data_IF_457040003898
#
_entry.id   IF_457040003898
#
_cell.length_a   1.000
_cell.length_b   1.000
_cell.length_c   1.000
_cell.angle_alpha   90.00
_cell.angle_beta   90.00
_cell.angle_gamma   90.00
#
_symmetry.space_group_name_H-M   'P 1'
#
loop_
_entity.id
_entity.type
_entity.pdbx_description
1 polymer ?
#
# COMPACT_ATOMS: atom_id res chain seq x y z
N UNK A 1 -48.60 -40.12 82.77
CA UNK A 1 -48.30 -40.78 81.63
C UNK A 1 -48.10 -39.42 80.44
N UNK A 2 -48.03 -38.33 80.53
CA UNK A 2 -47.83 -37.09 80.17
C UNK A 2 -46.56 -36.57 79.67
N UNK A 3 -45.37 -36.87 80.23
CA UNK A 3 -43.93 -36.29 79.50
C UNK A 3 -43.79 -36.74 78.78
N UNK A 4 -44.15 -38.21 77.58
CA UNK A 4 -43.23 -38.60 76.10
C UNK A 4 -44.20 -37.61 74.84
N UNK A 5 -45.19 -37.34 75.46
CA UNK A 5 -46.25 -36.84 74.83
C UNK A 5 -45.69 -34.64 74.03
N UNK A 6 -45.10 -34.28 75.25
CA UNK A 6 -45.00 -33.02 74.76
C UNK A 6 -43.33 -33.04 74.32
N UNK A 7 -42.37 -34.24 74.53
CA UNK A 7 -41.53 -33.95 73.90
C UNK A 7 -41.92 -34.26 72.51
N UNK A 8 -42.82 -35.08 72.03
CA UNK A 8 -43.18 -35.45 70.63
C UNK A 8 -43.34 -34.51 69.97
N UNK A 9 -44.25 -33.18 70.37
CA UNK A 9 -45.16 -32.56 69.64
C UNK A 9 -43.75 -31.36 69.57
N UNK A 10 -42.35 -31.32 70.81
CA UNK A 10 -41.48 -30.14 70.63
C UNK A 10 -40.89 -30.73 68.89
N UNK A 11 -40.54 -32.00 69.07
CA UNK A 11 -39.44 -32.57 68.06
C UNK A 11 -40.42 -32.14 66.34
N UNK A 12 -41.60 -32.75 66.81
CA UNK A 12 -42.30 -32.13 65.62
C UNK A 12 -42.65 -30.41 65.10
N UNK A 13 -42.66 -29.59 65.51
CA UNK A 13 -42.53 -28.60 65.70
C UNK A 13 -41.21 -27.84 65.30
N UNK A 14 -39.78 -28.46 65.52
CA UNK A 14 -38.88 -28.21 65.06
C UNK A 14 -38.53 -28.54 64.01
N UNK A 15 -38.83 -30.24 63.75
CA UNK A 15 -38.63 -30.40 62.55
C UNK A 15 -39.32 -30.23 60.97
N UNK A 16 -40.49 -29.64 61.53
CA UNK A 16 -41.47 -29.16 60.05
C UNK A 16 -40.46 -28.23 59.61
N UNK A 17 -40.33 -26.61 60.31
CA UNK A 17 -40.06 -25.56 59.98
C UNK A 17 -38.15 -25.93 59.34
N UNK A 18 -37.49 -26.47 60.21
CA UNK A 18 -36.04 -27.26 59.54
C UNK A 18 -36.18 -27.72 57.96
N UNK A 19 -37.31 -28.68 57.74
CA UNK A 19 -37.41 -29.49 56.39
C UNK A 19 -37.49 -28.51 55.58
N UNK A 20 -38.65 -27.94 56.04
CA UNK A 20 -39.32 -26.22 55.12
C UNK A 20 -38.29 -25.53 54.19
N UNK A 21 -37.41 -25.18 55.67
CA UNK A 21 -36.35 -24.67 55.37
C UNK A 21 -35.02 -24.83 54.39
N UNK A 22 -34.92 -26.28 54.52
CA UNK A 22 -33.62 -27.15 53.64
C UNK A 22 -34.44 -26.96 52.32
N UNK A 23 -35.54 -27.50 52.50
CA UNK A 23 -36.28 -27.77 50.41
C UNK A 23 -35.97 -26.58 50.11
N UNK A 24 -36.74 -24.98 51.19
CA UNK A 24 -36.38 -23.65 50.05
C UNK A 24 -34.98 -23.26 49.99
N UNK A 25 -34.18 -23.86 50.61
CA UNK A 25 -32.50 -23.48 50.32
C UNK A 25 -32.19 -24.09 49.26
N UNK A 26 -32.58 -25.37 49.17
CA UNK A 26 -32.25 -26.79 48.07
C UNK A 26 -32.83 -25.92 46.17
N UNK A 27 -34.11 -25.68 46.48
CA UNK A 27 -34.20 -25.03 45.17
C UNK A 27 -34.15 -23.91 45.12
N UNK A 28 -33.86 -22.89 45.68
CA UNK A 28 -33.18 -21.83 45.32
C UNK A 28 -31.91 -21.77 44.93
N UNK A 29 -31.07 -23.02 45.15
CA UNK A 29 -29.58 -22.79 44.74
C UNK A 29 -29.63 -23.80 43.78
N UNK A 30 -30.48 -24.19 43.44
CA UNK A 30 -30.74 -25.11 42.08
C UNK A 30 -30.83 -24.36 41.22
N UNK A 31 -32.29 -22.87 41.28
CA UNK A 31 -32.31 -22.25 40.42
C UNK A 31 -31.15 -21.14 40.19
N UNK A 32 -30.51 -20.89 41.05
CA UNK A 32 -29.52 -20.30 40.96
C UNK A 32 -28.19 -20.70 40.10
N UNK A 33 -28.04 -22.13 39.86
CA UNK A 33 -26.94 -23.22 39.62
C UNK A 33 -27.57 -23.06 37.29
N UNK A 34 -28.81 -23.40 37.84
CA UNK A 34 -29.52 -23.78 36.77
C UNK A 34 -29.22 -22.23 35.28
N UNK A 35 -29.61 -20.93 36.57
CA UNK A 35 -29.26 -19.63 35.82
C UNK A 35 -28.02 -19.11 35.68
N UNK A 36 -26.68 -19.57 36.31
CA UNK A 36 -25.76 -19.37 36.40
C UNK A 36 -24.91 -20.34 34.88
N UNK A 37 -25.64 -21.71 34.49
CA UNK A 37 -24.98 -22.22 33.59
C UNK A 37 -25.57 -21.54 31.90
N UNK A 38 -26.83 -21.35 32.34
CA UNK A 38 -27.58 -20.65 30.92
C UNK A 38 -26.95 -19.76 30.43
N UNK A 39 -26.42 -18.63 31.40
CA UNK A 39 -25.66 -17.52 31.20
C UNK A 39 -24.46 -17.71 30.70
N UNK A 40 -23.72 -18.54 31.69
CA UNK A 40 -22.50 -19.20 30.71
C UNK A 40 -22.55 -19.55 29.31
N UNK A 41 -23.54 -20.40 29.25
CA UNK A 41 -23.71 -21.06 27.35
C UNK A 41 -24.09 -19.80 26.49
N UNK A 42 -24.83 -18.65 26.89
CA UNK A 42 -25.19 -17.71 25.86
C UNK A 42 -24.34 -17.13 25.89
N UNK A 43 -23.40 -16.53 26.95
CA UNK A 43 -22.19 -15.68 26.38
C UNK A 43 -21.36 -16.40 25.90
N UNK A 44 -21.06 -17.91 25.88
CA UNK A 44 -19.98 -18.85 24.89
C UNK A 44 -20.42 -18.26 23.58
N UNK A 45 -22.00 -18.66 23.22
CA UNK A 45 -22.64 -18.79 21.63
C UNK A 45 -22.61 -17.21 21.17
N UNK A 46 -22.44 -16.23 22.05
CA UNK A 46 -22.23 -14.96 21.77
C UNK A 46 -20.71 -14.72 20.93
N UNK A 47 -20.03 -15.34 22.06
CA UNK A 47 -18.32 -14.89 21.72
C UNK A 47 -18.22 -15.71 20.05
N UNK A 48 -18.96 -17.37 20.32
CA UNK A 48 -18.54 -18.05 19.18
C UNK A 48 -19.17 -17.40 18.05
N UNK A 49 -20.53 -16.56 18.12
CA UNK A 49 -21.15 -15.87 16.90
C UNK A 49 -20.05 -14.27 16.67
N UNK A 50 -19.88 -13.88 17.25
CA UNK A 50 -18.61 -12.65 17.05
C UNK A 50 -17.60 -13.46 16.25
N UNK A 51 -16.72 -14.36 16.84
CA UNK A 51 -15.79 -15.16 15.64
C UNK A 51 -16.28 -15.56 14.48
N UNK A 52 -17.35 -16.13 14.24
CA UNK A 52 -17.38 -16.79 13.05
C UNK A 52 -17.89 -15.47 12.12
N UNK A 53 -18.28 -14.10 12.51
CA UNK A 53 -18.59 -12.76 11.52
C UNK A 53 -16.94 -12.46 11.37
N UNK A 54 -16.20 -12.50 12.66
CA UNK A 54 -14.86 -11.86 12.33
C UNK A 54 -14.23 -12.78 10.99
N UNK A 55 -14.54 -13.77 11.00
CA UNK A 55 -13.74 -15.27 10.54
C UNK A 55 -14.01 -14.40 8.83
N UNK A 56 -15.17 -14.70 8.82
CA UNK A 56 -15.98 -14.47 7.54
C UNK A 56 -16.17 -13.40 6.89
N UNK A 57 -15.73 -11.68 7.74
CA UNK A 57 -15.28 -10.46 7.41
C UNK A 57 -13.56 -10.88 6.91
N UNK A 58 -12.72 -11.21 7.26
CA UNK A 58 -11.15 -11.66 7.20
C UNK A 58 -10.92 -12.61 5.94
N UNK A 59 -12.03 -13.70 5.52
CA UNK A 59 -12.06 -14.46 4.82
C UNK A 59 -12.46 -13.99 3.52
N UNK A 60 -13.43 -12.76 3.49
CA UNK A 60 -13.50 -11.86 2.66
C UNK A 60 -13.17 -11.11 1.97
N UNK A 61 -12.19 -10.06 2.88
CA UNK A 61 -11.11 -9.35 2.83
C UNK A 61 -9.59 -10.19 2.38
N UNK A 62 -9.52 -11.30 2.84
CA UNK A 62 -8.17 -12.00 2.17
C UNK A 62 -8.86 -12.63 0.62
N UNK A 63 -10.03 -13.04 0.26
CA UNK A 63 -10.78 -13.58 -0.97
C UNK A 63 -10.56 -12.03 -1.86
N UNK A 64 -10.52 -10.93 -1.24
CA UNK A 64 -10.99 -9.33 -2.25
C UNK A 64 -8.90 -9.23 -2.59
N UNK A 65 -8.03 -9.56 -1.48
CA UNK A 65 -6.75 -9.52 -1.65
C UNK A 65 -6.11 -10.32 -2.70
N UNK A 66 -6.69 -11.85 -2.61
CA UNK A 66 -6.13 -12.46 -3.79
C UNK A 66 -6.34 -12.18 -5.08
N UNK A 67 -7.76 -12.00 -5.09
CA UNK A 67 -8.55 -11.13 -6.42
C UNK A 67 -7.30 -10.45 -7.39
N UNK A 68 -7.25 -9.57 -6.43
CA UNK A 68 -5.67 -8.61 -7.10
C UNK A 68 -4.70 -8.32 -6.89
N UNK A 69 -3.89 -9.79 -6.54
CA UNK A 69 -2.61 -9.94 -6.27
C UNK A 69 -1.97 -10.80 -7.53
N UNK A 70 -1.26 -10.73 -8.48
CA UNK A 70 -1.08 -11.38 -9.53
C UNK A 70 -0.50 -12.84 -8.76
N UNK A 71 -0.69 -13.86 -9.74
CA UNK A 71 -0.22 -15.48 -9.19
C UNK A 71 1.76 -15.81 -9.33
N UNK A 72 1.94 -16.05 -8.75
CA UNK A 72 3.52 -16.61 -8.23
C UNK A 72 4.21 -17.01 -9.56
N UNK A 73 3.25 -17.42 -10.89
CA UNK A 73 3.55 -17.79 -11.78
C UNK A 73 3.73 -16.88 -12.82
N UNK A 74 2.93 -16.08 -12.76
CA UNK A 74 2.78 -14.73 -13.81
C UNK A 74 3.85 -13.82 -13.17
N UNK A 75 4.00 -13.70 -12.06
CA UNK A 75 5.14 -13.01 -11.70
C UNK A 75 6.89 -13.78 -11.98
N UNK A 76 6.51 -14.76 -11.83
CA UNK A 76 8.02 -15.36 -12.19
C UNK A 76 8.19 -15.27 -13.49
N UNK A 77 7.63 -15.64 -14.42
CA UNK A 77 7.26 -14.86 -16.07
C UNK A 77 8.05 -13.73 -16.25
N UNK A 78 7.58 -12.39 -15.95
CA UNK A 78 7.55 -11.48 -15.99
C UNK A 78 9.19 -10.66 -15.59
N UNK A 79 9.34 -11.12 -14.23
CA UNK A 79 10.42 -10.68 -13.62
C UNK A 79 11.54 -11.77 -13.42
N UNK A 80 11.23 -13.39 -13.68
CA UNK A 80 12.06 -14.43 -13.09
C UNK A 80 11.67 -15.10 -11.85
N UNK A 81 12.67 -16.08 -11.94
CA UNK A 81 12.46 -17.04 -10.79
C UNK A 81 11.98 -16.74 -8.96
N UNK A 82 11.59 -14.77 -9.22
CA UNK A 82 10.86 -14.50 -7.90
C UNK A 82 10.65 -13.41 -7.54
N UNK A 83 9.23 -13.31 -6.99
CA UNK A 83 8.73 -11.64 -6.84
C UNK A 83 10.06 -10.69 -6.27
N UNK A 84 10.16 -9.71 -6.98
CA UNK A 84 11.19 -8.62 -6.68
C UNK A 84 10.97 -8.32 -4.98
N UNK A 85 11.63 -8.68 -4.16
CA UNK A 85 11.84 -7.89 -3.23
C UNK A 85 11.83 -6.51 -2.80
N UNK A 86 10.79 -5.22 -2.52
CA UNK A 86 11.27 -4.09 -2.35
C UNK A 86 12.41 -4.30 -0.99
N UNK A 87 13.60 -4.01 -1.51
CA UNK A 87 14.80 -3.38 -1.07
C UNK A 87 15.25 -1.73 -1.36
N UNK A 88 14.97 -1.05 -1.02
CA UNK A 88 15.35 0.79 -1.04
C UNK A 88 16.72 1.11 -0.26
N UNK A 89 17.89 0.07 0.28
CA UNK A 89 19.15 0.33 0.81
C UNK A 89 19.74 -0.17 0.06
N UNK A 90 20.42 1.18 -0.20
CA UNK A 90 21.83 0.80 -1.74
C UNK A 90 22.59 -0.06 -1.70
N UNK A 91 23.03 -0.76 -0.29
CA UNK A 91 23.93 -2.08 -0.21
C UNK A 91 22.85 -3.34 0.24
N UNK A 92 21.94 -3.70 -0.78
CA UNK A 92 20.98 -4.76 -0.26
C UNK A 92 20.46 -4.97 -1.99
N UNK A 93 20.81 -4.21 -2.89
CA UNK A 93 20.53 -4.50 -4.37
C UNK A 93 21.41 -4.87 -5.09
N UNK A 94 21.13 -6.11 -5.92
CA UNK A 94 22.03 -6.70 -6.71
C UNK A 94 21.92 -5.87 -8.07
N UNK A 95 22.76 -5.37 -8.57
CA UNK A 95 22.50 -4.06 -9.65
C UNK A 95 22.52 -5.06 -11.39
N UNK A 96 23.36 -6.62 -11.13
CA UNK A 96 23.18 -7.50 -12.18
C UNK A 96 21.83 -8.11 -12.34
N UNK A 97 21.34 -8.71 -11.56
CA UNK A 97 19.85 -8.93 -10.58
C UNK A 97 18.47 -8.05 -11.24
N UNK A 98 18.91 -6.49 -10.69
CA UNK A 98 17.90 -5.67 -11.26
C UNK A 98 18.04 -5.68 -12.36
N UNK A 99 18.91 -5.38 -13.16
CA UNK A 99 19.09 -5.36 -14.79
C UNK A 99 18.84 -6.28 -15.90
N UNK A 100 18.67 -7.46 -15.55
CA UNK A 100 17.94 -8.89 -15.61
C UNK A 100 16.52 -8.65 -15.41
N UNK A 101 15.82 -8.30 -14.42
CA UNK A 101 14.70 -8.35 -14.11
C UNK A 101 13.32 -6.83 -15.40
N UNK A 102 14.43 -5.88 -14.79
CA UNK A 102 14.38 -4.77 -16.27
C UNK A 102 14.15 -5.09 -17.59
N UNK A 103 15.35 -6.09 -18.36
CA UNK A 103 15.56 -6.34 -19.25
C UNK A 103 13.88 -7.21 -19.71
N UNK A 104 14.16 -7.97 -18.74
CA UNK A 104 12.56 -8.96 -18.76
C UNK A 104 11.16 -8.37 -18.90
N UNK A 105 11.05 -7.32 -17.70
CA UNK A 105 9.88 -6.62 -18.03
C UNK A 105 10.07 -5.71 -19.57
N UNK A 106 10.81 -5.32 -19.85
CA UNK A 106 11.08 -4.58 -21.85
C UNK A 106 10.61 -5.79 -22.44
N UNK A 107 11.13 -6.83 -22.38
CA UNK A 107 11.19 -8.30 -23.23
C UNK A 107 9.62 -8.96 -23.70
N UNK A 108 8.70 -8.55 -21.44
CA UNK A 108 7.25 -9.17 -21.81
C UNK A 108 6.55 -7.87 -22.51
N UNK A 109 7.02 -6.86 -21.98
CA UNK A 109 6.40 -5.01 -22.60
C UNK A 109 6.29 -5.84 -23.94
N UNK A 110 7.19 -6.04 -25.08
CA UNK A 110 7.17 -6.55 -26.49
C UNK A 110 6.43 -7.09 -26.94
N UNK A 111 5.67 -8.29 -26.24
CA UNK A 111 5.06 -9.46 -26.54
C UNK A 111 3.39 -8.89 -26.03
N UNK A 112 3.16 -7.57 -25.60
CA UNK A 112 2.20 -7.22 -25.21
C UNK A 112 1.40 -6.77 -26.62
N UNK A 113 -0.16 -7.38 -26.75
CA UNK A 113 -1.04 -6.81 -28.13
C UNK A 113 -1.80 -5.61 -28.13
N UNK A 114 -1.57 -4.81 -27.17
CA UNK A 114 -2.15 -3.23 -27.12
C UNK A 114 -0.76 -2.32 -27.57
N UNK A 115 0.65 -3.17 -27.23
CA UNK A 115 1.56 -1.82 -28.10
C UNK A 115 1.35 -1.91 -29.26
N UNK A 116 1.53 -2.80 -30.58
CA UNK A 116 1.15 -2.91 -31.71
C UNK A 116 0.17 -1.57 -32.50
N UNK A 117 -0.86 -1.61 -31.63
CA UNK A 117 -1.89 -0.72 -32.34
C UNK A 117 -1.71 0.99 -32.30
N UNK A 118 -0.40 0.86 -31.92
CA UNK A 118 -0.18 2.42 -31.89
C UNK A 118 1.27 2.73 -32.76
N UNK A 119 1.24 1.65 -33.80
CA UNK A 119 2.60 1.67 -34.92
C UNK A 119 3.94 2.19 -34.31
N UNK A 120 3.96 1.61 -33.34
CA UNK A 120 5.63 1.10 -32.22
C UNK A 120 6.66 0.38 -33.46
N UNK A 121 7.34 1.72 -34.35
CA UNK A 121 8.32 1.04 -35.26
C UNK A 121 9.83 0.36 -34.53
N UNK A 122 9.89 0.11 -32.91
CA UNK A 122 10.97 -0.22 -31.93
C UNK A 122 10.24 -1.16 -30.98
N UNK A 123 11.34 -1.31 -30.16
CA UNK A 123 11.39 -2.30 -29.41
C UNK A 123 10.55 -1.51 -27.59
N UNK A 124 10.28 -1.77 -26.96
CA UNK A 124 9.52 -1.09 -26.15
C UNK A 124 11.02 -0.27 -24.96
N UNK A 125 12.12 -1.44 -24.58
CA UNK A 125 13.33 -0.64 -24.05
C UNK A 125 13.46 0.81 -24.83
N UNK A 126 13.57 0.61 -26.31
CA UNK A 126 14.27 1.77 -27.13
C UNK A 126 13.05 3.18 -27.12
N UNK A 127 11.76 2.38 -26.63
CA UNK A 127 10.45 3.43 -26.62
C UNK A 127 10.93 3.94 -25.26
N UNK A 128 11.12 3.20 -24.49
CA UNK A 128 11.22 3.86 -23.27
C UNK A 128 12.33 4.46 -22.61
N UNK A 129 13.43 4.71 -23.34
CA UNK A 129 14.74 5.39 -23.33
C UNK A 129 14.74 7.01 -23.92
N UNK A 130 13.74 6.35 -25.08
CA UNK A 130 13.02 7.77 -25.89
C UNK A 130 12.84 8.92 -25.29
N UNK A 131 11.09 8.19 -24.43
CA UNK A 131 10.95 9.19 -23.95
C UNK A 131 11.85 10.10 -22.15
N UNK A 132 12.43 8.52 -21.43
CA UNK A 132 13.13 9.68 -20.78
C UNK A 132 14.13 10.50 -21.19
N UNK A 133 14.61 10.45 -22.41
CA UNK A 133 15.37 11.85 -23.37
C UNK A 133 14.68 12.43 -23.30
N UNK A 134 13.35 12.48 -23.82
CA UNK A 134 12.52 13.71 -24.07
C UNK A 134 12.33 14.49 -23.07
N UNK A 135 11.93 13.63 -22.00
CA UNK A 135 11.77 13.98 -20.75
C UNK A 135 12.58 14.91 -19.76
N UNK A 136 13.81 14.83 -20.32
CA UNK A 136 15.39 14.86 -19.02
C UNK A 136 15.39 16.31 -19.69
N UNK A 137 15.38 16.45 -21.19
CA UNK A 137 15.65 17.50 -21.73
C UNK A 137 14.69 18.69 -22.14
N UNK A 138 13.48 18.66 -21.49
CA UNK A 138 12.31 19.66 -21.20
C UNK A 138 12.11 19.19 -19.67
N UNK A 139 12.53 19.40 -18.73
CA UNK A 139 12.01 19.61 -17.13
C UNK A 139 10.81 20.13 -16.70
N UNK A 140 10.19 19.94 -16.34
CA UNK A 140 9.00 20.84 -15.67
C UNK A 140 9.69 22.36 -14.64
N UNK A 141 8.81 23.28 -14.73
CA UNK A 141 9.12 24.10 -13.47
C UNK A 141 8.85 24.02 -12.25
N UNK A 142 9.53 24.40 -11.24
CA UNK A 142 9.83 23.56 -9.67
C UNK A 142 9.09 24.62 -9.43
N UNK A 143 9.59 26.12 -9.25
CA UNK A 143 9.17 27.41 -8.82
C UNK A 143 8.73 28.57 -9.88
N UNK A 144 8.38 29.39 -8.62
CA UNK A 144 7.83 30.48 -9.86
C UNK A 144 6.72 30.04 -10.93
N UNK A 145 5.90 28.85 -10.44
CA UNK A 145 4.73 28.46 -11.05
C UNK A 145 3.44 29.29 -11.31
N UNK A 146 3.31 29.72 -10.52
CA UNK A 146 2.25 30.79 -9.84
C UNK A 146 2.50 32.56 -10.15
N UNK A 147 3.56 32.69 -10.59
CA UNK A 147 3.76 34.04 -10.87
C UNK A 147 3.24 34.56 -12.29
N UNK A 148 3.16 33.51 -13.21
CA UNK A 148 2.06 34.07 -14.30
C UNK A 148 1.44 33.11 -14.48
N UNK A 149 0.46 33.53 -15.48
CA UNK A 149 -1.00 32.55 -15.95
C UNK A 149 -0.03 31.67 -17.01
N UNK A 150 0.86 31.98 -17.98
CA UNK A 150 2.12 31.11 -19.21
C UNK A 150 2.32 29.80 -18.49
N UNK A 151 3.38 30.48 -17.37
CA UNK A 151 4.13 29.57 -15.98
C UNK A 151 3.21 28.51 -15.86
N UNK A 152 1.92 28.43 -15.32
CA UNK A 152 1.28 27.78 -14.71
C UNK A 152 0.72 27.07 -15.84
N UNK A 153 -0.05 27.25 -17.04
CA UNK A 153 -0.45 26.84 -18.28
C UNK A 153 0.74 25.98 -18.78
N UNK A 154 2.17 26.20 -18.50
CA UNK A 154 3.33 25.02 -18.95
C UNK A 154 3.25 24.26 -18.25
N UNK A 155 2.85 24.04 -16.76
CA UNK A 155 3.40 23.12 -16.00
C UNK A 155 1.95 22.35 -15.75
N UNK A 156 0.99 22.55 -16.23
CA UNK A 156 -0.50 21.76 -16.54
C UNK A 156 -0.65 21.37 -17.56
N UNK A 157 0.09 21.42 -18.75
CA UNK A 157 0.13 20.86 -20.23
C UNK A 157 1.42 20.43 -20.24
N UNK A 158 1.77 19.85 -19.32
CA UNK A 158 3.38 19.52 -19.54
C UNK A 158 3.43 18.23 -20.23
N UNK A 159 2.94 17.47 -19.58
CA UNK A 159 3.28 16.12 -20.56
C UNK A 159 2.64 15.81 -22.08
N UNK A 160 1.36 16.14 -22.35
CA UNK A 160 0.96 16.81 -23.46
C UNK A 160 1.64 17.36 -24.10
N UNK A 161 2.28 18.62 -24.16
CA UNK A 161 3.21 19.16 -24.57
C UNK A 161 4.95 18.82 -25.11
N UNK A 162 5.17 17.63 -23.98
CA UNK A 162 6.36 17.26 -24.53
C UNK A 162 6.57 15.59 -24.96
N UNK A 163 5.72 14.95 -24.53
CA UNK A 163 5.16 13.52 -25.06
C UNK A 163 4.23 13.50 -26.30
N UNK A 164 3.19 14.96 -26.21
CA UNK A 164 2.27 14.49 -27.45
C UNK A 164 1.22 13.80 -27.52
N UNK A 165 0.20 13.27 -28.08
CA UNK A 165 -0.98 12.82 -27.60
C UNK A 165 -0.80 11.48 -27.69
N UNK A 166 -0.37 10.71 -28.84
CA UNK A 166 0.12 9.65 -29.14
C UNK A 166 0.79 8.47 -27.95
N UNK A 167 1.91 9.39 -27.53
CA UNK A 167 2.91 8.76 -26.22
C UNK A 167 2.32 8.54 -25.29
N UNK A 168 1.02 9.93 -25.06
CA UNK A 168 0.63 10.19 -23.70
C UNK A 168 -1.09 8.49 -23.88
N UNK A 169 -1.09 8.61 -24.78
CA UNK A 169 -2.42 7.60 -25.12
C UNK A 169 -2.17 6.18 -24.58
N UNK A 170 -0.92 6.17 -25.21
CA UNK A 170 0.18 4.57 -24.86
C UNK A 170 0.51 4.61 -23.41
N UNK A 171 0.81 5.82 -22.69
CA UNK A 171 1.44 5.40 -21.48
C UNK A 171 0.11 5.00 -20.86
N UNK A 172 -1.41 5.50 -21.35
CA UNK A 172 -2.07 5.48 -20.12
C UNK A 172 -2.99 4.03 -20.38
N UNK A 173 -2.23 3.54 -21.77
CA UNK A 173 -3.07 2.27 -22.26
C UNK A 173 -2.45 0.98 -21.35
N UNK A 174 -0.98 1.25 -21.16
CA UNK A 174 0.12 0.71 -20.44
C UNK A 174 -0.37 0.50 -19.18
N UNK A 175 -0.75 1.81 -18.49
CA UNK A 175 -0.86 1.64 -17.18
C UNK A 175 -1.93 1.22 -16.24
N UNK A 176 -3.01 1.18 -17.65
CA UNK A 176 -4.62 0.58 -17.64
C UNK A 176 -4.40 -1.00 -17.49
N UNK A 177 -3.50 -1.42 -18.71
CA UNK A 177 -3.87 -3.01 -18.70
C UNK A 177 -2.52 -3.74 -18.07
N UNK A 178 -1.45 -2.86 -17.21
CA UNK A 178 -0.59 -3.52 -16.63
C UNK A 178 -0.81 -3.46 -14.97
N UNK A 179 -2.10 -3.05 -14.72
CA UNK A 179 -2.34 -2.90 -13.23
C UNK A 179 -1.84 -3.69 -12.28
N UNK A 180 -1.89 -4.85 -12.25
CA UNK A 180 -1.39 -6.16 -11.75
C UNK A 180 0.42 -6.34 -10.95
N UNK A 181 1.01 -5.67 -12.21
CA UNK A 181 2.58 -5.62 -12.21
C UNK A 181 2.55 -4.11 -11.70
N UNK A 182 2.40 -3.15 -11.99
CA UNK A 182 2.65 -1.89 -11.77
C UNK A 182 3.71 -2.05 -10.49
N UNK A 183 3.24 -2.21 -9.30
CA UNK A 183 3.93 -1.88 -8.06
C UNK A 183 5.28 -2.21 -7.69
N UNK A 184 5.74 -4.01 -8.37
CA UNK A 184 6.88 -4.59 -8.51
C UNK A 184 7.53 -3.83 -10.01
N UNK A 185 6.60 -3.72 -10.88
CA UNK A 185 7.13 -2.71 -11.98
C UNK A 185 8.02 -1.34 -11.13
N UNK A 186 7.07 -0.76 -10.62
CA UNK A 186 7.67 0.50 -10.16
C UNK A 186 9.04 0.37 -8.85
N UNK A 187 8.80 -0.53 -8.21
CA UNK A 187 10.06 -1.26 -7.27
C UNK A 187 11.19 -1.60 -8.14
N UNK A 188 11.42 -2.28 -9.11
CA UNK A 188 12.46 -2.34 -10.07
C UNK A 188 13.11 -1.43 -10.75
N UNK A 189 12.22 -0.48 -11.76
CA UNK A 189 12.88 1.05 -11.80
C UNK A 189 13.88 1.69 -11.02
N UNK A 190 12.49 1.87 -10.19
CA UNK A 190 13.18 2.71 -8.74
C UNK A 190 14.73 2.38 -8.67
N UNK A 191 14.97 0.74 -8.14
CA UNK A 191 16.15 0.76 -7.69
C UNK A 191 17.44 0.55 -8.94
N UNK A 192 16.56 0.48 -10.14
CA UNK A 192 17.52 0.86 -11.59
C UNK A 192 17.83 1.79 -11.92
N UNK A 193 17.37 2.73 -11.27
CA UNK A 193 17.59 4.36 -11.68
C UNK A 193 18.21 4.98 -10.78
N UNK A 194 18.18 4.64 -9.72
CA UNK A 194 18.54 5.41 -8.58
C UNK A 194 20.07 4.77 -7.82
N UNK A 195 19.81 3.43 -8.11
CA UNK A 195 21.08 2.91 -7.00
C UNK A 195 21.89 1.58 -7.66
N UNK A 196 21.54 1.17 -8.96
CA UNK A 196 22.40 0.93 -10.18
C UNK A 196 23.23 1.77 -10.81
N UNK A 197 24.44 1.58 -11.17
CA UNK A 197 25.72 2.70 -11.27
C UNK A 197 24.56 2.82 -13.33
N UNK A 198 25.91 3.70 -13.90
CA UNK A 198 25.48 4.13 -15.29
C UNK A 198 25.57 3.22 -16.19
N UNK A 199 26.22 2.31 -15.67
CA UNK A 199 26.64 0.78 -17.14
C UNK A 199 25.32 0.10 -17.09
N UNK A 200 24.47 0.57 -16.41
CA UNK A 200 23.08 -0.79 -16.42
C UNK A 200 21.65 0.46 -16.99
N UNK A 201 22.25 1.41 -17.02
CA UNK A 201 21.21 2.65 -17.41
C UNK A 201 21.55 3.39 -18.51
N UNK A 202 20.79 3.00 -19.66
CA UNK A 202 21.53 3.06 -21.32
C UNK A 202 20.79 4.99 -20.77
N UNK A 203 21.68 5.51 -20.63
CA UNK A 203 22.15 7.25 -20.81
C UNK A 203 22.64 7.43 -19.47
N UNK A 204 23.88 8.10 -18.63
CA UNK A 204 24.78 8.43 -17.88
C UNK A 204 24.03 8.85 -16.80
N UNK A 205 23.57 8.49 -15.25
CA UNK A 205 22.92 8.49 -14.44
C UNK A 205 23.12 9.69 -13.40
N UNK A 206 24.17 10.77 -14.27
CA UNK A 206 23.86 12.06 -13.65
C UNK A 206 22.90 12.60 -13.90
N UNK A 207 22.32 12.70 -15.26
CA UNK A 207 21.74 13.93 -15.96
C UNK A 207 20.06 12.66 -15.07
N UNK A 208 19.94 11.31 -15.09
CA UNK A 208 18.77 10.64 -14.44
C UNK A 208 18.66 11.27 -13.35
N UNK A 209 19.46 11.71 -12.64
CA UNK A 209 19.25 12.01 -10.98
C UNK A 209 18.97 13.32 -10.19
N UNK A 210 19.13 14.20 -11.38
CA UNK A 210 18.55 15.70 -11.60
C UNK A 210 17.30 15.83 -12.09
N UNK A 211 16.81 14.96 -13.26
CA UNK A 211 16.07 14.41 -13.71
C UNK A 211 14.49 14.30 -13.29
N UNK A 212 15.20 12.87 -12.38
CA UNK A 212 14.32 12.37 -11.11
C UNK A 212 13.56 13.36 -10.42
N UNK A 213 14.74 14.18 -9.70
CA UNK A 213 14.42 15.36 -8.73
C UNK A 213 13.72 16.05 -9.08
N UNK A 214 13.58 16.31 -10.18
CA UNK A 214 12.97 17.64 -10.63
C UNK A 214 11.31 17.21 -11.12
N UNK A 215 11.08 16.07 -11.36
CA UNK A 215 9.84 15.11 -11.88
C UNK A 215 9.72 14.94 -10.28
N UNK A 216 9.96 14.62 -9.63
CA UNK A 216 9.54 14.34 -8.04
C UNK A 216 8.92 16.28 -6.87
N UNK A 217 9.65 16.84 -7.10
CA UNK A 217 9.45 18.27 -6.62
C UNK A 217 8.14 18.56 -7.93
N UNK A 218 8.15 18.44 -8.97
CA UNK A 218 6.62 18.75 -10.07
C UNK A 218 5.53 17.84 -9.34
N UNK A 219 5.57 16.98 -9.26
CA UNK A 219 4.50 15.89 -8.70
C UNK A 219 4.20 16.47 -7.17
N UNK A 220 4.83 16.78 -6.13
CA UNK A 220 4.83 16.87 -4.98
C UNK A 220 4.62 18.42 -4.84
N UNK A 221 5.24 19.29 -5.44
CA UNK A 221 4.88 21.02 -4.98
C UNK A 221 4.48 21.77 -6.15
N UNK A 222 4.12 21.60 -7.51
CA UNK A 222 3.53 22.23 -7.80
C UNK A 222 1.98 21.81 -8.30
N UNK A 223 1.40 23.01 -8.52
CA UNK A 223 -0.26 22.78 -8.65
C UNK A 223 -0.13 21.73 -10.11
N UNK A 224 0.58 22.13 -11.19
CA UNK A 224 0.48 21.62 -12.16
C UNK A 224 0.38 19.77 -11.92
N UNK A 225 1.67 19.16 -11.19
CA UNK A 225 2.02 18.21 -11.14
C UNK A 225 0.50 17.40 -10.00
N UNK A 226 0.67 17.97 -9.06
CA UNK A 226 -0.67 17.95 -8.29
C UNK A 226 -1.96 17.14 -9.23
N UNK A 227 -2.32 18.47 -9.97
CA UNK A 227 -3.28 18.27 -10.62
C UNK A 227 -3.43 17.30 -11.45
N UNK A 228 -2.20 17.07 -12.42
CA UNK A 228 -1.89 15.86 -13.17
C UNK A 228 -2.29 14.62 -12.21
N UNK A 229 -1.74 14.27 -11.07
CA UNK A 229 -2.10 13.33 -10.38
C UNK A 229 -3.95 12.97 -9.55
N UNK A 230 -4.50 14.13 -9.44
CA UNK A 230 -5.59 13.66 -9.18
C UNK A 230 -6.68 13.52 -10.05
N UNK A 231 -5.79 13.41 -11.53
CA UNK A 231 -6.82 12.92 -12.40
C UNK A 231 -6.23 11.36 -12.77
N UNK A 232 -5.16 10.66 -12.09
CA UNK A 232 -4.95 9.66 -12.39
C UNK A 232 -5.63 8.67 -11.10
N UNK A 233 -5.52 7.80 -11.41
CA UNK A 233 -6.53 6.05 -10.72
C UNK A 233 -5.33 6.21 -9.50
N UNK A 234 -6.10 5.78 -8.18
CA UNK A 234 -5.36 5.76 -6.66
C UNK A 234 -3.88 5.40 -6.83
N UNK A 235 -4.05 4.20 -7.18
CA UNK A 235 -2.81 3.37 -7.36
C UNK A 235 -1.55 4.08 -7.81
N UNK A 236 -1.72 4.64 -9.10
CA UNK A 236 -0.39 5.62 -9.63
C UNK A 236 0.10 6.47 -9.00
N UNK A 237 -1.16 7.76 -8.30
CA UNK A 237 -1.39 8.72 -7.44
C UNK A 237 -0.44 8.49 -6.34
N UNK A 238 -0.56 7.37 -5.96
CA UNK A 238 0.35 6.99 -4.48
C UNK A 238 1.37 6.67 -4.93
N UNK A 239 1.70 5.72 -6.03
CA UNK A 239 3.15 5.10 -6.25
C UNK A 239 4.06 6.14 -6.40
N UNK A 240 3.22 7.30 -7.98
CA UNK A 240 4.04 8.17 -7.48
C UNK A 240 4.68 8.98 -6.98
N UNK A 241 3.73 9.13 -6.23
CA UNK A 241 3.78 10.13 -4.99
C UNK A 241 4.94 9.88 -3.62
N UNK A 242 4.82 7.97 -3.40
CA UNK A 242 5.73 7.34 -2.84
C UNK A 242 6.54 7.31 -3.24
N UNK A 243 7.40 7.19 -4.54
CA UNK A 243 8.88 7.01 -5.04
C UNK A 243 9.33 8.42 -5.19
N UNK A 244 8.28 9.29 -5.46
CA UNK A 244 8.81 11.40 -5.56
C UNK A 244 9.45 11.44 -3.87
N UNK A 245 8.33 11.33 -2.70
CA UNK A 245 9.38 11.32 -1.28
C UNK A 245 10.63 10.37 -1.42
N UNK A 246 10.79 9.13 -1.98
CA UNK A 246 11.77 8.33 -1.50
C UNK A 246 13.13 9.30 -2.47
N UNK A 247 12.69 9.56 -3.55
CA UNK A 247 13.47 10.88 -4.67
C UNK A 247 14.04 11.99 -3.88
N UNK A 248 13.13 12.63 -3.17
CA UNK A 248 13.38 14.00 -2.42
C UNK A 248 14.34 13.28 -1.03
N UNK A 249 13.72 12.47 -0.88
CA UNK A 249 15.01 12.15 0.74
C UNK A 249 15.83 11.57 0.42
N UNK A 250 16.67 11.10 -0.82
CA UNK A 250 17.68 10.57 -1.40
C UNK A 250 18.07 12.17 -1.65
N UNK A 251 18.01 13.26 -2.37
CA UNK A 251 18.18 14.48 -2.57
C UNK A 251 18.50 15.40 -1.16
N UNK A 252 17.98 15.18 -0.12
CA UNK A 252 18.26 15.97 0.69
C UNK A 252 19.10 15.07 1.72
N UNK A 253 19.08 14.13 1.53
CA UNK A 253 20.68 13.06 1.88
C UNK A 253 22.10 14.06 1.06
N UNK A 254 21.79 13.50 0.03
CA UNK A 254 23.32 14.11 -1.03
C UNK A 254 23.52 15.72 -0.91
N UNK A 255 22.39 16.40 -0.01
CA UNK A 255 22.16 17.98 -0.17
C UNK A 255 22.24 18.72 -1.71
N UNK A 256 21.32 18.05 -2.34
CA UNK A 256 20.93 17.80 -3.67
C UNK A 256 19.11 19.15 -3.94
N UNK A 257 18.36 18.84 -3.08
CA UNK A 257 16.86 19.32 -2.93
C UNK A 257 17.38 21.11 -2.62
N UNK A 258 17.57 21.51 -3.74
CA UNK A 258 18.09 22.91 -4.38
C UNK A 258 16.90 23.87 -4.26
N UNK A 259 15.31 23.37 -4.29
CA UNK A 259 14.51 24.34 -4.04
C UNK A 259 13.89 24.49 -2.53
N UNK A 260 14.70 23.86 -1.89
CA UNK A 260 14.07 23.16 -0.23
C UNK A 260 12.71 22.76 0.03
N UNK A 261 12.33 21.76 -1.09
CA UNK A 261 11.20 21.02 -1.12
C UNK A 261 10.68 20.10 0.58
N UNK A 262 9.82 20.16 1.02
CA UNK A 262 9.58 20.08 2.41
C UNK A 262 8.39 18.67 2.12
N UNK A 263 9.34 17.36 2.60
CA UNK A 263 8.69 16.25 2.40
C UNK A 263 8.01 15.51 3.12
N UNK A 264 7.94 16.57 4.75
CA UNK A 264 7.02 16.31 6.17
C UNK A 264 5.68 16.03 5.85
N UNK A 265 4.64 17.10 4.92
CA UNK A 265 3.21 17.07 4.89
C UNK A 265 3.07 15.74 4.06
N UNK A 266 3.99 15.35 3.05
CA UNK A 266 3.74 14.24 1.82
C UNK A 266 4.00 13.45 2.42
N UNK A 267 5.25 12.77 3.45
CA UNK A 267 4.86 11.63 4.11
C UNK A 267 3.47 11.39 4.81
N UNK A 268 3.12 12.72 5.61
CA UNK A 268 1.97 12.36 6.28
C UNK A 268 0.31 11.94 5.43
N UNK A 269 0.55 12.82 4.39
CA UNK A 269 -0.76 12.52 3.21
C UNK A 269 -0.81 10.96 2.86
N UNK A 270 0.81 10.73 2.53
CA UNK A 270 0.54 9.22 1.95
C UNK A 270 0.64 8.20 2.36
N UNK A 271 0.93 8.33 3.77
CA UNK A 271 1.27 7.32 5.22
C UNK A 271 -0.64 6.93 5.55
N UNK A 272 -1.63 7.92 5.46
CA UNK A 272 -2.88 7.93 5.70
C UNK A 272 -3.80 7.54 4.34
N UNK A 273 -3.32 7.90 3.47
CA UNK A 273 -3.44 7.15 1.87
C UNK A 273 -3.31 5.75 1.55
N UNK A 274 -2.48 4.87 1.83
CA UNK A 274 -1.79 3.70 2.10
C UNK A 274 -2.46 2.76 3.41
N UNK A 275 -2.72 3.27 4.32
CA UNK A 275 -3.44 2.95 5.42
C UNK A 275 -4.76 2.37 4.90
N UNK A 276 -5.29 3.66 3.71
CA UNK A 276 -6.87 3.06 3.59
C UNK A 276 -7.15 2.68 2.11
N UNK A 277 -5.72 1.99 1.38
CA UNK A 277 -6.46 1.22 0.30
C UNK A 277 -6.36 -0.46 0.72
N UNK A 278 -6.59 -1.26 0.02
CA UNK A 278 -6.71 -2.63 -0.09
C UNK A 278 -6.36 -3.27 -1.72
N UNK A 279 -5.71 -4.29 -1.51
CA UNK A 279 -5.29 -4.90 -2.74
C UNK A 279 -3.90 -3.95 -2.87
N UNK A 280 -3.17 -3.90 -1.97
CA UNK A 280 -1.49 -3.62 -2.38
C UNK A 280 -0.96 -4.58 -1.45
N UNK A 281 -0.15 -5.41 -3.11
CA UNK A 281 0.70 -6.12 -2.70
C UNK A 281 1.99 -5.86 -1.66
N UNK A 282 2.44 -5.32 -1.41
CA UNK A 282 3.70 -4.33 -0.92
C UNK A 282 3.41 -3.20 0.39
N UNK A 283 2.24 -3.19 0.71
CA UNK A 283 1.30 -2.53 1.61
C UNK A 283 2.64 -2.12 3.22
N UNK A 284 2.89 -3.77 3.91
CA UNK A 284 3.56 -3.32 5.14
C UNK A 284 4.79 -2.71 4.56
N UNK A 285 5.40 -2.57 3.62
CA UNK A 285 6.79 -2.24 3.30
C UNK A 285 6.81 -1.07 3.33
N UNK A 286 5.98 -0.51 2.31
CA UNK A 286 5.66 0.79 1.82
C UNK A 286 5.11 1.93 3.83
N UNK A 287 4.66 1.11 4.15
CA UNK A 287 4.05 1.30 5.32
C UNK A 287 5.66 1.65 6.61
N UNK A 288 5.93 0.56 6.36
CA UNK A 288 7.03 0.48 7.01
C UNK A 288 8.55 1.63 6.94
N UNK A 289 8.33 1.62 5.58
CA UNK A 289 9.73 2.57 5.42
C UNK A 289 9.30 3.98 5.28
N UNK A 290 8.03 4.39 5.28
CA UNK A 290 7.17 5.97 5.35
C UNK A 290 7.16 6.55 7.04
N UNK A 291 6.78 4.81 8.04
CA UNK A 291 7.08 4.98 9.31
C UNK A 291 8.64 5.68 10.07
N UNK A 292 9.52 4.87 9.06
CA UNK A 292 11.30 5.40 9.24
C UNK A 292 11.37 6.45 8.82
N UNK A 293 10.84 6.90 7.75
CA UNK A 293 11.03 8.56 7.17
C UNK A 293 10.39 9.45 8.17
N UNK A 294 9.43 9.49 8.29
CA UNK A 294 8.43 10.17 9.46
C UNK A 294 9.72 10.03 10.75
N UNK A 295 10.28 9.16 11.65
CA UNK A 295 11.10 8.99 12.46
C UNK A 295 12.12 9.95 11.87
N UNK A 296 12.68 9.69 10.88
CA UNK A 296 13.79 10.67 10.34
C UNK A 296 13.63 12.05 10.18
N UNK A 297 12.64 12.79 9.99
CA UNK A 297 12.31 14.15 9.66
C UNK A 297 11.13 14.72 11.01
N UNK A 298 11.70 14.08 11.86
CA UNK A 298 10.76 14.32 13.65
C UNK A 298 11.47 15.43 14.26
N UNK A 299 12.47 16.14 13.40
CA UNK A 299 13.03 17.36 14.06
C UNK A 299 13.21 18.60 12.76
#
# INVERSE_FOLDING_TARGET
MEKPIKVLVIIFILAIPSWLGFVHVKRWHKAQLTAATQQTENDCLGVVADLETRISLLQEELTAHRAVTPTPETMSTIFGENTPPLSWEAGEVDCDETNRRVMALFSYMDEQKYLPAHDMDMPFHGFFNQMTIVLSTKAPLLTGELEDILSLLRNVTHFYRILGKNRLKLMKEIVVNETEIIEPAFAILFNWATTCPDQYTASGASLIREDLYNYAGYFLNTLGGRSYLLRRESKIRILVSYYSILILDIANDEKLNRVGIDIRPHIDFLFYDIINQTGWMYKEQYLSELAALRGKYQY
#
